data_IF_725204334653
#
_entry.id   IF_725204334653
#
_cell.length_a   1.000
_cell.length_b   1.000
_cell.length_c   1.000
_cell.angle_alpha   90.00
_cell.angle_beta   90.00
_cell.angle_gamma   90.00
#
_symmetry.space_group_name_H-M   'P 1'
#
loop_
_entity.id
_entity.type
_entity.pdbx_description
1 polymer ?
#
# COMPACT_ATOMS: atom_id res chain seq x y z
N UNK A 1 13.50 -8.86 26.30
CA UNK A 1 12.46 -8.92 25.03
C UNK A 1 11.74 -8.06 24.72
N UNK A 2 11.29 -6.98 25.52
CA UNK A 2 9.99 -6.15 25.40
C UNK A 2 10.70 -5.39 24.52
N UNK A 3 11.78 -4.42 24.92
CA UNK A 3 12.37 -3.62 24.58
C UNK A 3 12.68 -4.00 23.27
N UNK A 4 13.20 -5.26 22.36
CA UNK A 4 13.82 -5.87 21.51
C UNK A 4 12.43 -5.34 20.18
N UNK A 5 11.56 -6.12 20.83
CA UNK A 5 10.17 -5.76 20.19
C UNK A 5 9.41 -4.88 19.96
N UNK A 6 9.95 -3.97 20.97
CA UNK A 6 9.54 -2.67 20.73
C UNK A 6 9.89 -1.95 19.87
N UNK A 7 11.36 -1.73 19.70
CA UNK A 7 12.38 -1.17 18.89
C UNK A 7 12.42 -1.93 17.28
N UNK A 8 12.40 -3.12 17.34
CA UNK A 8 12.02 -3.94 16.40
C UNK A 8 10.79 -3.03 15.31
N UNK A 9 9.62 -2.95 16.24
CA UNK A 9 8.12 -2.86 15.76
C UNK A 9 8.67 -1.46 14.89
N UNK A 10 9.41 -0.41 16.17
CA UNK A 10 9.10 1.38 15.84
C UNK A 10 9.99 1.26 14.36
N UNK A 11 10.86 0.07 14.27
CA UNK A 11 11.99 0.41 12.94
C UNK A 11 11.12 -0.15 11.80
N UNK A 12 10.21 -1.04 12.10
CA UNK A 12 9.40 -1.64 10.83
C UNK A 12 8.36 -0.93 10.06
N UNK A 13 8.04 -0.51 11.42
CA UNK A 13 6.51 1.25 11.08
C UNK A 13 7.46 2.17 10.25
N UNK A 14 8.46 2.24 10.31
CA UNK A 14 10.05 2.97 9.73
C UNK A 14 9.92 2.72 8.45
N UNK A 15 10.01 1.45 8.44
CA UNK A 15 10.17 0.54 7.06
C UNK A 15 9.25 0.78 6.10
N UNK A 16 7.70 0.40 7.00
CA UNK A 16 6.96 0.46 6.40
C UNK A 16 5.98 1.54 5.54
N UNK A 17 6.43 2.81 6.32
CA UNK A 17 5.98 3.90 5.92
C UNK A 17 6.44 4.55 4.28
N UNK A 18 7.75 4.20 4.79
CA UNK A 18 8.64 4.61 3.63
C UNK A 18 8.29 3.81 2.13
N UNK A 19 7.68 4.19 1.26
CA UNK A 19 7.13 3.58 -0.02
C UNK A 19 8.58 3.23 -1.10
N UNK A 20 8.85 2.10 -1.29
CA UNK A 20 9.87 1.64 -1.52
C UNK A 20 10.73 0.27 -0.28
N UNK A 21 10.39 0.60 0.63
CA UNK A 21 10.97 -0.29 1.87
C UNK A 21 9.99 -1.55 2.23
N UNK A 22 10.01 -2.39 1.57
CA UNK A 22 9.02 -3.59 1.50
C UNK A 22 9.69 -4.39 3.39
N UNK A 23 8.46 -5.00 3.68
CA UNK A 23 8.71 -5.51 5.06
C UNK A 23 9.71 -6.38 4.68
N UNK A 24 9.91 -7.38 3.66
CA UNK A 24 10.61 -8.53 3.55
C UNK A 24 12.30 -7.57 3.10
N UNK A 25 12.39 -6.48 2.93
CA UNK A 25 13.87 -5.97 2.80
C UNK A 25 14.12 -5.69 4.40
N UNK A 26 13.27 -5.33 4.70
CA UNK A 26 13.60 -4.89 6.55
C UNK A 26 14.06 -6.33 7.24
N UNK A 27 13.03 -7.13 7.02
CA UNK A 27 13.14 -8.46 7.48
C UNK A 27 14.78 -8.90 7.29
N UNK A 28 15.34 -9.18 6.19
CA UNK A 28 16.36 -9.78 5.52
C UNK A 28 17.65 -8.67 5.86
N UNK A 29 18.05 -7.32 5.84
CA UNK A 29 18.52 -6.27 7.00
C UNK A 29 18.38 -6.81 8.18
N UNK A 30 17.24 -6.94 8.49
CA UNK A 30 17.68 -7.10 10.20
C UNK A 30 18.21 -8.32 10.29
N UNK A 31 17.76 -9.46 10.07
CA UNK A 31 18.52 -10.68 10.20
C UNK A 31 19.77 -10.88 9.97
N UNK A 32 20.85 -10.16 9.16
CA UNK A 32 22.11 -9.85 9.40
C UNK A 32 22.44 -9.54 10.87
N UNK A 33 21.85 -8.18 11.43
CA UNK A 33 22.17 -7.47 13.03
C UNK A 33 21.22 -9.05 13.64
N UNK A 34 20.82 -9.42 13.66
CA UNK A 34 20.18 -11.03 14.78
C UNK A 34 21.14 -11.94 14.89
N UNK A 35 22.11 -11.64 14.05
CA UNK A 35 22.78 -13.18 14.02
C UNK A 35 23.29 -13.37 15.10
N UNK A 36 24.03 -12.79 15.96
CA UNK A 36 24.29 -12.27 17.16
C UNK A 36 23.65 -12.19 18.75
N UNK A 37 22.55 -12.53 18.06
CA UNK A 37 21.35 -12.95 19.70
C UNK A 37 21.01 -13.78 19.62
N UNK A 38 20.73 -14.94 20.58
CA UNK A 38 19.59 -16.20 20.72
C UNK A 38 18.62 -16.12 19.78
N UNK A 39 18.26 -17.26 19.71
CA UNK A 39 16.94 -17.73 18.56
C UNK A 39 15.76 -17.13 18.87
N UNK A 40 15.16 -16.59 20.58
CA UNK A 40 14.09 -16.34 20.88
C UNK A 40 14.36 -14.85 20.62
N UNK A 41 15.21 -14.07 20.58
CA UNK A 41 15.10 -12.80 20.69
C UNK A 41 15.46 -12.32 18.98
N UNK A 42 16.27 -13.25 18.13
CA UNK A 42 16.29 -12.89 17.08
C UNK A 42 14.70 -13.28 16.56
N UNK A 43 14.05 -14.22 16.07
CA UNK A 43 12.79 -13.87 15.98
C UNK A 43 11.34 -13.00 16.89
N UNK A 44 11.62 -12.43 17.66
CA UNK A 44 10.91 -11.51 18.25
C UNK A 44 11.12 -10.19 17.73
N UNK A 45 12.51 -9.66 16.81
CA UNK A 45 12.79 -8.97 16.51
C UNK A 45 11.92 -8.99 15.07
N UNK A 46 12.63 -10.14 14.23
CA UNK A 46 12.23 -10.23 12.58
C UNK A 46 10.46 -10.00 12.51
N UNK A 47 10.09 -10.56 13.81
CA UNK A 47 8.46 -10.49 13.76
C UNK A 47 8.06 -9.23 14.33
N UNK A 48 8.44 -8.80 15.40
CA UNK A 48 8.32 -7.01 15.47
C UNK A 48 8.43 -6.33 14.26
N UNK A 49 9.30 -6.37 13.71
CA UNK A 49 9.54 -5.89 12.65
C UNK A 49 9.13 -5.84 11.35
N UNK A 50 9.07 -7.01 11.27
CA UNK A 50 7.64 -7.76 9.68
C UNK A 50 6.32 -7.17 10.26
N UNK A 51 6.07 -7.16 11.93
CA UNK A 51 4.35 -6.74 11.73
C UNK A 51 4.27 -5.18 11.94
N UNK A 52 5.42 -4.43 12.10
CA UNK A 52 5.19 -2.89 12.36
C UNK A 52 5.46 -2.83 10.49
N UNK A 53 5.85 -3.24 10.22
CA UNK A 53 6.42 -2.86 8.82
C UNK A 53 4.56 -2.85 7.85
N UNK A 54 4.02 -4.08 8.25
CA UNK A 54 3.20 -4.24 7.76
C UNK A 54 2.42 -3.18 8.31
N UNK A 55 1.99 -2.75 9.00
CA UNK A 55 0.86 -1.86 9.57
C UNK A 55 1.67 0.02 9.29
N UNK A 56 2.67 -0.01 9.46
CA UNK A 56 3.39 1.32 8.93
C UNK A 56 3.57 1.54 7.23
N UNK A 57 3.01 0.40 6.28
CA UNK A 57 2.34 0.72 4.84
C UNK A 57 0.71 1.68 5.10
N UNK A 58 0.12 1.76 5.98
CA UNK A 58 -1.21 2.29 5.79
C UNK A 58 -1.04 3.71 6.20
N UNK A 59 0.27 3.96 6.89
CA UNK A 59 0.33 5.68 6.92
C UNK A 59 0.64 6.41 5.32
N UNK A 60 1.53 5.53 4.42
CA UNK A 60 1.29 6.62 3.13
C UNK A 60 0.02 6.21 2.38
N UNK A 61 -0.74 5.23 2.45
CA UNK A 61 -1.98 4.98 2.01
C UNK A 61 -3.05 6.11 2.53
N UNK A 62 -2.91 6.12 3.57
CA UNK A 62 -4.14 7.21 4.40
C UNK A 62 -3.48 8.72 4.21
N UNK A 63 -2.42 9.07 3.58
CA UNK A 63 -1.74 10.55 3.85
C UNK A 63 -1.75 10.72 1.88
N UNK A 64 -1.00 10.04 1.73
CA UNK A 64 -0.66 10.39 0.35
C UNK A 64 -1.28 9.58 -0.92
N UNK A 65 -2.36 8.40 -0.75
CA UNK A 65 -2.95 7.59 -1.47
C UNK A 65 -1.29 6.62 -2.33
N UNK A 66 -0.44 6.55 -1.61
CA UNK A 66 0.53 5.50 -2.15
C UNK A 66 0.78 4.82 -0.73
N UNK A 67 0.05 3.18 -1.51
CA UNK A 67 0.13 2.18 -0.35
C UNK A 67 1.54 1.77 -0.32
N UNK A 68 2.48 1.67 1.19
CA UNK A 68 4.07 1.18 1.53
C UNK A 68 3.90 0.11 1.44
N UNK A 69 3.01 -0.93 1.68
CA UNK A 69 2.94 -2.52 1.60
C UNK A 69 1.42 -2.97 0.54
N UNK A 70 2.09 -3.83 0.04
CA UNK A 70 0.46 -4.74 -1.15
C UNK A 70 -0.57 -4.19 0.15
N UNK A 71 -0.41 -4.97 1.09
CA UNK A 71 -1.54 -5.11 1.83
C UNK A 71 -2.11 -4.15 2.28
N UNK A 72 -1.42 -2.84 2.48
CA UNK A 72 -1.77 -1.57 2.80
C UNK A 72 -2.41 -0.86 1.85
N UNK A 73 -2.68 -1.46 0.58
CA UNK A 73 -3.65 -1.28 -0.77
C UNK A 73 -4.90 -0.63 -0.42
N UNK A 74 -6.06 -1.77 0.15
CA UNK A 74 -7.46 -1.45 0.59
C UNK A 74 -7.15 -0.46 1.21
N UNK A 75 -6.75 -0.16 2.51
CA UNK A 75 -6.61 0.90 3.38
C UNK A 75 -6.17 2.15 2.54
N UNK A 76 -5.57 2.62 1.05
CA UNK A 76 -5.48 3.73 0.49
C UNK A 76 -7.40 3.83 0.04
N UNK A 77 -7.84 2.81 -0.37
CA UNK A 77 -9.10 2.66 -0.75
C UNK A 77 -10.62 3.88 -0.06
N UNK A 78 -10.32 3.49 1.02
CA UNK A 78 -11.54 4.18 2.44
C UNK A 78 -10.57 5.16 2.97
N UNK A 79 -9.28 5.37 3.61
CA UNK A 79 -8.74 5.51 4.38
C UNK A 79 -8.42 7.30 3.95
N UNK A 80 -7.77 7.28 2.63
CA UNK A 80 -7.36 8.27 1.70
C UNK A 80 -9.01 8.98 1.25
N UNK A 81 -9.73 8.71 1.07
CA UNK A 81 -10.65 9.69 0.52
C UNK A 81 -10.97 10.56 1.79
N UNK A 82 -11.24 9.87 3.19
CA UNK A 82 -11.21 9.80 4.88
C UNK A 82 -10.57 11.42 4.78
N UNK A 83 -9.19 11.00 4.67
CA UNK A 83 -8.24 11.77 4.71
C UNK A 83 -8.10 13.06 4.38
N UNK A 84 -8.33 12.96 2.72
CA UNK A 84 -9.12 14.15 2.04
C UNK A 84 -9.93 15.35 2.46
N UNK A 85 -10.90 14.54 3.18
CA UNK A 85 -12.14 15.42 3.53
C UNK A 85 -11.45 16.37 5.09
N UNK A 86 -10.30 16.47 5.42
CA UNK A 86 -9.66 16.79 6.66
C UNK A 86 -9.82 16.02 7.74
N UNK A 87 -10.24 14.56 7.67
CA UNK A 87 -10.35 13.82 8.76
C UNK A 87 -9.34 12.73 8.74
N UNK A 88 -8.02 12.63 8.60
CA UNK A 88 -6.89 12.27 8.74
C UNK A 88 -6.61 11.61 9.69
N UNK A 89 -6.90 12.48 11.25
CA UNK A 89 -6.56 11.27 11.97
C UNK A 89 -7.52 10.46 12.83
N UNK A 90 -8.82 10.47 12.33
CA UNK A 90 -9.97 9.79 12.48
C UNK A 90 -9.51 8.78 11.57
N UNK A 91 -8.79 8.48 10.27
CA UNK A 91 -8.72 7.37 9.42
C UNK A 91 -8.06 6.60 10.40
N UNK A 92 -6.01 7.05 10.79
CA UNK A 92 -5.16 6.70 11.12
C UNK A 92 -5.44 6.04 12.88
N UNK A 93 -6.60 6.70 13.26
CA UNK A 93 -7.17 6.46 14.51
C UNK A 93 -8.05 4.70 14.62
N UNK A 94 -8.86 4.63 13.32
CA UNK A 94 -9.54 3.90 12.77
C UNK A 94 -8.76 2.59 12.88
N UNK A 95 -7.84 2.90 11.59
CA UNK A 95 -7.18 1.99 11.58
C UNK A 95 -5.99 1.54 12.28
N UNK A 96 -5.26 1.74 13.10
CA UNK A 96 -4.81 1.90 15.00
C UNK A 96 -5.25 0.85 15.31
N UNK A 97 -6.56 0.96 15.61
CA UNK A 97 -7.79 0.47 16.14
C UNK A 97 -8.32 -1.12 15.85
N UNK A 98 -8.63 -1.02 14.72
CA UNK A 98 -8.70 -2.45 14.18
C UNK A 98 -7.66 -2.84 13.60
N UNK A 99 -6.75 -2.72 13.25
CA UNK A 99 -5.29 -3.62 13.62
C UNK A 99 -5.00 -4.10 14.56
N UNK A 100 -4.85 -3.15 15.78
CA UNK A 100 -4.57 -3.81 17.54
C UNK A 100 -5.93 -5.33 17.20
N UNK A 101 -7.36 -4.79 17.38
CA UNK A 101 -7.74 -5.92 17.38
C UNK A 101 -7.86 -6.90 16.79
N UNK A 102 -7.91 -6.26 15.48
CA UNK A 102 -7.98 -7.51 14.46
C UNK A 102 -6.46 -8.87 14.77
N UNK A 103 -5.36 -8.10 15.26
CA UNK A 103 -4.07 -8.88 15.32
C UNK A 103 -4.32 -9.30 16.75
N UNK A 104 -5.15 -8.96 17.51
CA UNK A 104 -5.23 -9.76 18.98
C UNK A 104 -6.12 -10.93 18.62
N UNK A 105 -7.45 -11.24 17.65
CA UNK A 105 -8.80 -11.92 17.57
C UNK A 105 -7.61 -13.25 16.25
N UNK A 106 -6.61 -12.84 15.72
CA UNK A 106 -6.36 -13.42 14.27
C UNK A 106 -5.45 -14.34 15.59
N UNK A 107 -4.32 -13.86 16.37
CA UNK A 107 -3.63 -14.21 17.19
C UNK A 107 -4.04 -15.49 18.03
N UNK A 108 -5.40 -15.64 18.41
CA UNK A 108 -6.05 -16.20 19.04
C UNK A 108 -6.75 -17.24 18.38
N UNK A 109 -7.18 -16.76 17.29
CA UNK A 109 -7.29 -17.78 15.91
C UNK A 109 -6.55 -18.57 15.67
N UNK A 110 -5.01 -18.23 15.42
CA UNK A 110 -3.74 -19.06 15.04
C UNK A 110 -3.26 -20.08 15.45
N UNK A 111 -3.33 -20.05 17.08
CA UNK A 111 -3.06 -20.33 18.48
C UNK A 111 -3.99 -21.80 18.36
N UNK A 112 -5.64 -21.28 18.01
CA UNK A 112 -6.11 -22.68 18.15
C UNK A 112 -6.45 -23.54 17.03
N UNK A 113 -6.32 -22.86 15.89
CA UNK A 113 -6.63 -23.37 14.73
C UNK A 113 -5.20 -23.78 13.84
N UNK A 114 -3.43 -23.18 14.00
CA UNK A 114 -2.77 -23.69 13.64
C UNK A 114 -2.26 -25.26 13.64
N UNK A 115 -2.62 -26.41 14.35
CA UNK A 115 -2.34 -27.40 14.26
C UNK A 115 -3.37 -28.20 13.72
N UNK A 116 -4.63 -27.49 13.18
CA UNK A 116 -5.39 -28.95 12.35
C UNK A 116 -5.26 -27.81 11.07
N UNK A 117 -4.75 -26.41 10.68
CA UNK A 117 -4.80 -26.35 9.28
C UNK A 117 -3.44 -26.48 9.43
N UNK A 118 -2.13 -26.93 9.59
CA UNK A 118 -0.68 -27.15 9.26
C UNK A 118 -1.67 -28.72 8.67
N UNK A 119 -1.92 -29.36 9.43
CA UNK A 119 -1.90 -30.95 8.85
C UNK A 119 -3.10 -31.29 7.87
N UNK A 120 -4.23 -30.29 7.32
CA UNK A 120 -4.57 -29.80 6.17
C UNK A 120 -3.60 -29.59 5.01
N UNK A 121 -3.10 -28.24 5.42
CA UNK A 121 -1.79 -27.99 4.64
C UNK A 121 -0.89 -28.45 3.97
N UNK A 122 -0.16 -29.73 4.95
CA UNK A 122 0.58 -30.30 4.29
C UNK A 122 -0.16 -31.19 3.65
N UNK A 123 -1.02 -31.77 3.04
CA UNK A 123 -1.81 -32.60 1.93
C UNK A 123 -2.18 -31.45 0.94
N UNK A 124 -1.91 -30.40 0.59
CA UNK A 124 -2.25 -29.23 -0.81
C UNK A 124 -1.12 -29.50 -1.32
N UNK A 125 -1.53 -30.05 -2.73
CA UNK A 125 -0.33 -30.03 -4.01
C UNK A 125 -0.43 -28.52 -4.72
N UNK A 126 0.60 -28.83 -5.44
CA UNK A 126 0.33 -27.08 -6.42
C UNK A 126 -0.62 -26.93 -7.64
N UNK A 127 -1.67 -27.77 -7.11
CA UNK A 127 -2.99 -27.97 -7.81
C UNK A 127 -3.79 -27.14 -7.03
N UNK A 128 -3.93 -27.44 -5.63
CA UNK A 128 -4.81 -26.60 -4.65
C UNK A 128 -4.63 -25.08 -4.22
N UNK A 129 -3.13 -25.20 -4.48
CA UNK A 129 -2.61 -23.72 -4.17
C UNK A 129 -2.64 -22.96 -5.45
N UNK A 130 -2.82 -23.57 -6.84
CA UNK A 130 -3.41 -22.64 -8.39
C UNK A 130 -5.05 -22.22 -7.98
N UNK A 131 -6.11 -23.24 -7.08
CA UNK A 131 -6.90 -23.51 -7.60
C UNK A 131 -7.37 -22.07 -6.25
N UNK A 132 -6.94 -22.05 -5.42
CA UNK A 132 -7.57 -21.11 -3.50
C UNK A 132 -6.57 -19.82 -4.34
N UNK A 133 -5.46 -19.84 -5.43
CA UNK A 133 -4.82 -18.18 -5.90
C UNK A 133 -6.13 -17.76 -7.00
N UNK A 134 -6.32 -18.67 -8.23
CA UNK A 134 -7.81 -18.52 -8.58
C UNK A 134 -8.34 -18.47 -7.80
N UNK A 135 -9.51 -18.86 -6.95
CA UNK A 135 -10.16 -17.87 -5.98
C UNK A 135 -10.22 -16.96 -5.39
N UNK A 136 -9.08 -16.80 -4.70
CA UNK A 136 -8.39 -15.09 -4.14
C UNK A 136 -8.96 -13.87 -4.98
N UNK A 137 -8.13 -14.29 -6.73
CA UNK A 137 -8.09 -13.26 -7.42
C UNK A 137 -9.36 -12.71 -7.88
N UNK A 138 -10.49 -13.69 -8.09
CA UNK A 138 -11.92 -14.13 -8.30
C UNK A 138 -13.17 -13.15 -7.55
N UNK A 139 -12.36 -13.53 -6.18
CA UNK A 139 -13.67 -12.69 -4.99
C UNK A 139 -12.91 -11.31 -4.97
N UNK A 140 -11.36 -10.80 -4.76
CA UNK A 140 -10.94 -9.83 -4.47
C UNK A 140 -11.35 -8.39 -5.78
N UNK A 141 -11.57 -9.34 -7.56
CA UNK A 141 -12.14 -8.54 -8.36
C UNK A 141 -13.40 -8.34 -8.05
N UNK A 142 -14.42 -8.99 -7.07
CA UNK A 142 -15.49 -8.81 -7.33
C UNK A 142 -16.04 -8.10 -5.77
N UNK A 143 -15.11 -7.58 -5.09
CA UNK A 143 -15.16 -6.80 -4.05
C UNK A 143 -14.89 -5.36 -4.13
N UNK A 144 -13.27 -5.22 -5.14
CA UNK A 144 -12.51 -4.11 -5.34
C UNK A 144 -13.47 -3.08 -6.39
N UNK A 145 -14.37 -4.10 -7.17
CA UNK A 145 -14.95 -3.36 -8.47
C UNK A 145 -16.50 -2.25 -8.20
N UNK A 146 -16.76 -1.39 -8.09
CA UNK A 146 -17.70 -0.71 -7.88
C UNK A 146 -18.82 -0.97 -9.13
N UNK A 147 -19.53 -1.96 -8.79
CA UNK A 147 -20.56 -2.45 -9.41
C UNK A 147 -20.26 -3.05 -10.92
N UNK A 148 -19.22 -3.36 -11.14
CA UNK A 148 -19.04 -4.49 -12.57
C UNK A 148 -17.18 -5.65 -12.51
N UNK A 149 -18.27 -6.80 -11.78
CA UNK A 149 -17.18 -7.66 -11.60
C UNK A 149 -16.15 -8.05 -12.78
N UNK A 150 -16.77 -7.79 -14.04
CA UNK A 150 -15.30 -7.93 -15.18
C UNK A 150 -14.56 -7.18 -14.84
N UNK A 151 -14.93 -6.01 -14.99
CA UNK A 151 -13.11 -5.23 -14.95
C UNK A 151 -12.44 -5.18 -13.55
N UNK A 152 -12.85 -6.09 -12.68
CA UNK A 152 -12.16 -6.15 -11.56
C UNK A 152 -11.28 -7.47 -11.84
N UNK A 153 -11.83 -8.27 -12.37
CA UNK A 153 -11.67 -10.07 -12.96
C UNK A 153 -10.52 -9.35 -13.81
N UNK A 154 -10.76 -8.50 -14.92
CA UNK A 154 -9.69 -8.47 -15.83
C UNK A 154 -8.48 -8.08 -15.38
N UNK A 155 -8.23 -6.90 -14.73
CA UNK A 155 -7.41 -5.87 -13.73
C UNK A 155 -7.01 -7.49 -12.90
N UNK A 156 -7.33 -7.93 -12.12
CA UNK A 156 -7.12 -9.51 -11.59
C UNK A 156 -5.94 -10.43 -11.99
N UNK A 157 -5.91 -10.69 -13.82
CA UNK A 157 -5.51 -11.41 -14.28
C UNK A 157 -4.69 -10.70 -14.96
N UNK A 158 -4.86 -9.54 -15.45
CA UNK A 158 -3.86 -8.36 -15.71
C UNK A 158 -2.65 -8.52 -14.92
N UNK A 159 -3.33 -8.43 -13.39
CA UNK A 159 -2.12 -8.32 -12.52
C UNK A 159 -1.07 -9.79 -11.96
N UNK A 160 -1.99 -10.92 -12.34
CA UNK A 160 -1.63 -12.54 -12.90
C UNK A 160 -0.73 -12.61 -13.77
N UNK A 161 -0.54 -11.99 -14.91
CA UNK A 161 0.24 -11.93 -16.05
C UNK A 161 1.54 -10.78 -15.80
N UNK A 162 1.10 -10.13 -15.29
CA UNK A 162 2.27 -9.69 -14.89
C UNK A 162 3.40 -10.02 -13.90
N UNK A 163 2.65 -10.17 -13.29
CA UNK A 163 3.86 -11.47 -12.13
C UNK A 163 4.11 -12.58 -12.53
N UNK A 164 4.00 -13.10 -13.73
CA UNK A 164 4.44 -13.99 -14.30
C UNK A 164 6.13 -13.70 -15.63
N UNK A 165 5.94 -12.10 -15.07
CA UNK A 165 7.60 -11.61 -15.66
C UNK A 165 8.28 -11.98 -14.85
N UNK A 166 9.34 -12.66 -15.55
CA UNK A 166 10.74 -12.95 -14.25
C UNK A 166 11.18 -14.20 -14.61
N UNK A 167 12.12 -15.28 -13.80
CA UNK A 167 12.77 -16.14 -13.59
C UNK A 167 11.70 -17.34 -12.79
N UNK A 168 11.64 -18.27 -13.36
CA UNK A 168 10.78 -19.12 -12.40
C UNK A 168 11.77 -19.28 -11.21
N UNK A 169 10.70 -19.62 -10.20
CA UNK A 169 11.78 -19.67 -8.82
C UNK A 169 11.89 -21.14 -8.69
N UNK A 170 11.84 -22.03 -9.61
CA UNK A 170 12.10 -23.64 -9.16
C UNK A 170 12.94 -24.45 -10.49
N UNK A 171 12.30 -23.62 -11.73
CA UNK A 171 13.37 -24.32 -12.88
C UNK A 171 14.23 -22.87 -13.31
N UNK A 172 14.25 -22.06 -12.53
CA UNK A 172 14.96 -20.46 -13.20
C UNK A 172 14.86 -20.55 -14.73
N UNK A 173 13.87 -20.91 -15.41
CA UNK A 173 13.64 -20.31 -16.68
C UNK A 173 13.24 -19.32 -16.95
N UNK A 174 13.97 -18.61 -17.88
CA UNK A 174 13.38 -17.07 -17.83
C UNK A 174 12.00 -17.10 -18.67
N UNK A 175 10.78 -16.54 -18.06
CA UNK A 175 9.47 -16.16 -18.45
C UNK A 175 9.05 -14.71 -18.93
N UNK A 176 8.66 -14.20 -20.14
CA UNK A 176 8.79 -13.27 -20.64
C UNK A 176 9.91 -12.14 -20.43
N UNK A 177 11.39 -12.40 -19.97
CA UNK A 177 12.28 -11.41 -19.50
C UNK A 177 12.75 -10.70 -21.11
N UNK A 178 12.56 -11.45 -21.98
CA UNK A 178 12.61 -10.65 -23.57
C UNK A 178 14.79 -10.71 -23.85
N UNK A 179 15.19 -11.15 -23.03
CA UNK A 179 16.40 -11.52 -23.10
C UNK A 179 16.82 -10.05 -22.13
N UNK A 180 16.27 -9.14 -21.15
CA UNK A 180 16.54 -8.11 -20.40
C UNK A 180 16.97 -8.29 -19.35
N UNK A 181 17.93 -8.62 -18.84
CA UNK A 181 18.81 -8.62 -17.35
C UNK A 181 17.67 -7.87 -16.39
N UNK A 182 17.02 -6.72 -16.46
CA UNK A 182 16.57 -5.99 -15.69
C UNK A 182 15.02 -6.66 -15.48
N UNK A 183 14.33 -7.57 -16.15
CA UNK A 183 13.48 -8.17 -16.09
C UNK A 183 13.68 -9.56 -15.17
N UNK A 184 15.14 -9.93 -15.15
CA UNK A 184 15.23 -11.37 -14.39
C UNK A 184 14.56 -11.73 -13.16
N UNK A 185 14.67 -10.60 -12.40
CA UNK A 185 14.30 -10.65 -11.16
C UNK A 185 12.67 -10.51 -10.93
N UNK A 186 11.89 -10.53 -12.25
CA UNK A 186 10.53 -9.73 -12.01
C UNK A 186 10.21 -8.28 -12.15
N UNK A 187 8.92 -7.73 -11.95
CA UNK A 187 8.41 -6.73 -11.80
C UNK A 187 8.39 -6.40 -10.47
N UNK A 188 9.29 -5.65 -9.64
CA UNK A 188 9.14 -5.47 -8.37
C UNK A 188 7.88 -4.60 -8.42
N UNK A 189 6.87 -4.91 -6.96
CA UNK A 189 6.21 -4.81 -6.79
C UNK A 189 5.66 -3.02 -6.50
N UNK A 190 7.31 -2.60 -6.14
CA UNK A 190 7.06 -1.03 -5.35
C UNK A 190 6.67 0.01 -6.57
N UNK A 191 7.68 0.04 -7.90
CA UNK A 191 7.48 0.32 -8.99
C UNK A 191 5.72 0.33 -9.74
N UNK A 192 5.32 -1.13 -9.36
CA UNK A 192 4.10 -1.11 -9.38
C UNK A 192 3.05 -0.51 -8.80
N UNK A 193 3.42 -0.48 -7.64
CA UNK A 193 2.15 0.64 -6.74
C UNK A 193 2.30 1.71 -6.57
N UNK A 194 3.71 2.20 -7.07
CA UNK A 194 3.80 4.03 -6.99
C UNK A 194 3.42 4.33 -8.74
N UNK A 195 2.93 3.28 -9.72
CA UNK A 195 2.51 3.82 -10.81
C UNK A 195 1.37 3.59 -10.98
N UNK A 196 0.54 2.56 -10.10
CA UNK A 196 -0.47 1.95 -9.98
C UNK A 196 -1.48 3.28 -9.34
N UNK A 197 -0.93 4.00 -8.08
CA UNK A 197 -1.99 4.77 -7.53
C UNK A 197 -0.83 6.17 -7.61
N UNK A 198 -0.03 6.32 -7.83
CA UNK A 198 0.34 7.68 -7.94
C UNK A 198 0.50 8.49 -8.79
N UNK A 199 0.41 7.47 -10.32
CA UNK A 199 0.12 8.70 -11.30
C UNK A 199 -1.21 9.12 -11.44
N UNK A 200 -2.16 7.77 -11.15
CA UNK A 200 -3.72 8.75 -11.27
C UNK A 200 -3.81 10.09 -10.29
N UNK A 201 -3.12 9.70 -9.17
CA UNK A 201 -3.46 10.67 -8.41
C UNK A 201 -2.60 12.44 -8.71
N UNK A 202 -1.76 11.92 -9.33
CA UNK A 202 -0.74 13.00 -10.12
C UNK A 202 -1.97 13.73 -10.87
N UNK A 203 -2.55 12.40 -12.24
CA UNK A 203 -3.78 13.49 -12.84
C UNK A 203 -5.02 13.84 -12.68
N UNK A 204 -5.18 13.17 -11.23
CA UNK A 204 -6.06 13.84 -10.46
C UNK A 204 -5.74 15.21 -9.89
N UNK A 205 -4.68 15.52 -9.20
CA UNK A 205 -4.89 16.67 -8.71
C UNK A 205 -4.51 17.80 -9.83
N UNK A 206 -3.94 17.75 -11.30
CA UNK A 206 -3.34 18.65 -12.18
C UNK A 206 -4.73 18.66 -12.91
N UNK A 207 -5.58 17.81 -13.18
CA UNK A 207 -6.96 17.73 -13.43
C UNK A 207 -7.74 19.17 -12.65
N UNK A 208 -7.95 18.44 -12.06
CA UNK A 208 -8.40 19.75 -10.21
C UNK A 208 -7.58 20.99 -10.42
N UNK A 209 -6.30 21.25 -10.97
CA UNK A 209 -5.65 22.24 -10.77
C UNK A 209 -5.79 23.15 -12.39
N UNK A 210 -6.51 22.55 -13.09
CA UNK A 210 -6.89 22.83 -14.60
C UNK A 210 -8.12 23.45 -14.38
N UNK A 211 -9.20 22.53 -14.24
CA UNK A 211 -10.49 23.34 -13.57
C UNK A 211 -10.79 23.90 -12.71
N UNK A 212 -9.81 24.56 -11.69
CA UNK A 212 -9.76 25.31 -10.69
C UNK A 212 -9.06 26.78 -11.52
N UNK A 213 -8.36 26.80 -12.52
CA UNK A 213 -7.90 27.99 -13.35
C UNK A 213 -8.79 28.14 -14.00
N UNK A 214 -9.33 27.46 -14.60
CA UNK A 214 -10.81 27.91 -16.01
C UNK A 214 -11.94 28.24 -15.00
N UNK A 215 -12.49 27.95 -13.48
CA UNK A 215 -13.39 28.86 -13.13
C UNK A 215 -13.09 29.98 -12.17
N UNK A 216 -11.86 30.24 -12.28
CA UNK A 216 -10.72 31.69 -11.89
C UNK A 216 -11.17 32.59 -13.26
N UNK A 217 -10.82 32.05 -13.96
CA UNK A 217 -10.57 33.03 -15.52
C UNK A 217 -11.85 33.42 -15.73
N UNK A 218 -12.98 32.34 -15.87
CA UNK A 218 -14.33 32.98 -15.67
C UNK A 218 -15.31 33.54 -14.74
N UNK A 219 -14.72 33.51 -13.65
CA UNK A 219 -15.44 34.78 -12.67
C UNK A 219 -14.25 35.93 -12.91
N UNK A 220 -12.82 36.50 -13.11
CA UNK A 220 -12.14 37.14 -13.08
C UNK A 220 -12.52 38.00 -15.02
N UNK A 221 -13.01 37.26 -15.39
CA UNK A 221 -13.95 37.89 -17.18
C UNK A 221 -15.48 38.50 -16.57
N UNK A 222 -16.43 37.88 -15.42
CA UNK A 222 -17.09 38.45 -15.34
C UNK A 222 -16.92 39.86 -14.42
N UNK A 223 -16.02 40.12 -13.78
CA UNK A 223 -15.63 41.23 -13.24
C UNK A 223 -14.44 42.00 -13.94
N UNK A 224 -14.61 41.79 -15.21
CA UNK A 224 -13.65 43.18 -15.77
C UNK A 224 -12.10 43.00 -14.95
N UNK A 225 -11.65 41.99 -14.30
CA UNK A 225 -10.49 42.14 -13.80
C UNK A 225 -9.16 41.63 -14.78
N UNK A 226 -8.44 42.33 -14.67
CA UNK A 226 -7.11 42.35 -16.00
C UNK A 226 -6.75 41.07 -15.56
N UNK A 227 -5.94 40.12 -17.06
CA UNK A 227 -5.25 39.19 -16.44
C UNK A 227 -3.91 39.10 -16.15
N UNK A 228 -3.37 40.34 -15.49
CA UNK A 228 -2.21 40.08 -15.24
C UNK A 228 -2.42 39.72 -13.44
N UNK A 229 -3.47 39.47 -12.97
CA UNK A 229 -3.69 39.43 -11.39
C UNK A 229 -4.36 37.85 -11.35
N UNK A 230 -4.47 37.07 -12.94
CA UNK A 230 -5.12 36.06 -12.51
C UNK A 230 -3.93 35.22 -12.32
N UNK A 231 -3.05 35.15 -12.52
CA UNK A 231 -2.00 34.01 -11.84
C UNK A 231 -1.37 33.91 -10.19
N UNK A 232 -1.14 35.52 -10.01
CA UNK A 232 -1.14 35.30 -8.42
C UNK A 232 -2.25 35.13 -7.90
N UNK A 233 -3.36 35.44 -7.88
CA UNK A 233 -4.79 35.67 -7.15
C UNK A 233 -4.85 33.83 -7.29
N UNK A 234 -4.60 32.89 -8.31
CA UNK A 234 -4.85 31.83 -8.46
C UNK A 234 -3.44 30.97 -7.37
N UNK A 235 -2.83 31.62 -7.67
CA UNK A 235 -1.65 31.14 -6.93
C UNK A 235 -1.85 31.33 -5.30
N UNK A 236 -2.64 32.16 -4.99
CA UNK A 236 -2.76 32.55 -3.37
C UNK A 236 -3.85 31.97 -3.26
N UNK A 237 -5.03 31.90 -3.95
CA UNK A 237 -6.40 31.11 -3.35
C UNK A 237 -5.75 29.30 -3.33
N UNK A 238 -4.53 29.18 -4.07
CA UNK A 238 -4.20 27.28 -3.83
C UNK A 238 -3.32 27.24 -2.47
N UNK A 239 -2.63 28.21 -2.32
CA UNK A 239 -2.14 28.20 -1.42
C UNK A 239 -2.55 28.53 0.01
N UNK A 240 -3.79 29.30 0.26
CA UNK A 240 -4.60 29.42 1.20
C UNK A 240 -6.09 27.94 1.58
N UNK A 241 -6.21 27.51 0.76
CA UNK A 241 -6.98 25.87 0.63
C UNK A 241 -5.95 24.71 1.01
N UNK A 242 -4.46 24.67 0.54
CA UNK A 242 -3.50 24.22 0.89
C UNK A 242 -2.96 24.63 2.56
N UNK A 243 -3.04 26.12 2.83
CA UNK A 243 -2.54 26.01 4.33
C UNK A 243 -4.01 26.17 5.20
N UNK A 244 -5.55 26.02 4.72
CA UNK A 244 -6.43 25.63 5.38
C UNK A 244 -6.52 24.08 5.44
N UNK A 245 -6.46 23.48 4.61
CA UNK A 245 -6.19 21.44 4.76
C UNK A 245 -5.22 21.69 5.84
N UNK A 246 -4.15 21.98 5.26
CA UNK A 246 -2.77 21.89 6.57
C UNK A 246 -3.04 21.99 7.79
N UNK A 247 -3.99 23.39 8.32
CA UNK A 247 -4.23 23.50 9.21
C UNK A 247 -5.25 22.31 10.03
N UNK A 248 -6.11 21.82 9.46
CA UNK A 248 -7.19 20.65 9.52
C UNK A 248 -6.11 19.92 9.90
N UNK A 249 -4.62 19.56 9.70
CA UNK A 249 -4.22 18.26 9.74
C UNK A 249 -3.46 18.05 11.04
N UNK A 250 -2.95 19.15 11.87
CA UNK A 250 -2.77 19.41 12.82
C UNK A 250 -3.75 19.92 13.98
#
# INVERSE_FOLDING_TARGET
NLLIVFGASFLGIIFGALPGLTATLGVALLTTLTYGLDVNSALLALLGLYVGAIYGGSYPSILINIPGTAAAAATAMEGYPLASKGEGRKALGLTTTASTIGTLFGLLILVLMAPLIASVALQFTSFEFFLLALFGILISGTLTSEGDALKGWIAGFFGLFLACIGRDTLQFFPRFTFDMPQLDSGLDIVPVLIGAFGIPQIIKVLAERKKLHGKLADLLEQRQVSDEFVEPLALHYLASQNSLKAMQFC
#
